data_IF_495783776168
#
_entry.id   IF_495783776168
#
_cell.length_a   1.000
_cell.length_b   1.000
_cell.length_c   1.000
_cell.angle_alpha   90.00
_cell.angle_beta   90.00
_cell.angle_gamma   90.00
#
_symmetry.space_group_name_H-M   'P 1'
#
loop_
_entity.id
_entity.type
_entity.pdbx_description
1 polymer ?
#
# COMPACT_ATOMS: atom_id res chain seq x y z
N UNK A 1 20.90 4.74 -29.91
CA UNK A 1 21.01 3.77 -28.73
C UNK A 1 20.44 4.69 -27.41
N UNK A 2 19.09 4.22 -27.23
CA UNK A 2 18.42 4.99 -25.97
C UNK A 2 18.77 4.56 -24.75
N UNK A 3 19.70 4.58 -23.83
CA UNK A 3 19.92 3.89 -22.66
C UNK A 3 18.58 4.09 -21.58
N UNK A 4 17.87 3.32 -22.03
CA UNK A 4 16.49 3.55 -20.43
C UNK A 4 17.10 3.36 -19.41
N UNK A 5 17.33 4.15 -18.76
CA UNK A 5 17.93 4.28 -17.28
C UNK A 5 17.03 3.42 -16.43
N UNK A 6 17.67 2.50 -15.94
CA UNK A 6 16.74 1.77 -14.44
C UNK A 6 16.14 2.74 -13.41
N UNK A 7 14.75 2.96 -13.09
CA UNK A 7 13.75 3.53 -12.05
C UNK A 7 14.80 3.73 -10.76
N UNK A 8 15.01 4.91 -10.60
CA UNK A 8 15.46 5.52 -9.30
C UNK A 8 14.57 4.77 -8.07
N UNK A 9 15.47 4.56 -6.62
CA UNK A 9 14.63 3.92 -5.65
C UNK A 9 13.16 4.54 -5.18
N UNK A 10 13.44 5.97 -5.86
CA UNK A 10 12.21 6.71 -5.47
C UNK A 10 10.93 6.80 -6.38
N UNK A 11 11.49 6.29 -7.92
CA UNK A 11 10.83 6.45 -8.50
C UNK A 11 9.92 5.05 -8.29
N UNK A 12 10.78 3.85 -7.95
CA UNK A 12 9.89 2.44 -7.56
C UNK A 12 9.04 2.50 -6.50
N UNK A 13 9.41 3.26 -5.45
CA UNK A 13 8.59 3.63 -4.13
C UNK A 13 7.37 4.40 -4.97
N UNK A 14 7.22 5.32 -5.78
CA UNK A 14 6.17 6.20 -6.13
C UNK A 14 5.38 4.96 -6.66
N UNK A 15 5.74 4.15 -7.75
CA UNK A 15 4.95 3.48 -8.99
C UNK A 15 4.66 2.55 -8.01
N UNK A 16 5.15 1.67 -6.75
CA UNK A 16 4.07 0.68 -5.71
C UNK A 16 3.04 1.29 -5.08
N UNK A 17 3.23 3.00 -4.91
CA UNK A 17 2.06 3.44 -4.08
C UNK A 17 0.75 3.35 -5.25
N UNK A 18 1.64 4.28 -6.50
CA UNK A 18 0.47 4.30 -8.07
C UNK A 18 -0.36 2.49 -7.61
N UNK A 19 0.08 1.87 -7.76
CA UNK A 19 -0.34 0.37 -7.86
C UNK A 19 -1.27 -0.18 -7.00
N UNK A 20 -0.49 0.00 -5.75
CA UNK A 20 -1.61 0.03 -4.27
C UNK A 20 -2.91 0.94 -4.24
N UNK A 21 -2.98 2.36 -4.56
CA UNK A 21 -4.34 2.99 -5.03
C UNK A 21 -5.05 2.34 -6.30
N UNK A 22 -4.22 2.05 -6.79
CA UNK A 22 -5.43 1.60 -8.32
C UNK A 22 -5.90 0.36 -8.48
N UNK A 23 -4.71 -0.67 -7.68
CA UNK A 23 -5.86 -1.99 -6.97
C UNK A 23 -6.76 -2.10 -6.19
N UNK A 24 -6.63 -0.87 -4.94
CA UNK A 24 -8.03 -1.06 -3.70
C UNK A 24 -8.65 0.24 -4.38
N UNK A 25 -8.79 0.54 -5.72
CA UNK A 25 -9.87 1.73 -6.16
C UNK A 25 -10.70 0.93 -6.71
N UNK A 26 -9.36 -0.19 -7.76
CA UNK A 26 -10.86 -1.23 -8.06
C UNK A 26 -11.65 -2.26 -7.25
N UNK A 27 -11.27 -2.33 -6.56
CA UNK A 27 -11.90 -3.42 -5.46
C UNK A 27 -13.25 -2.75 -4.43
N UNK A 28 -13.03 -1.34 -4.71
CA UNK A 28 -13.59 -0.30 -3.41
C UNK A 28 -13.45 -0.20 -2.09
N UNK A 29 -12.01 -1.07 -2.20
CA UNK A 29 -11.22 -0.83 -0.96
C UNK A 29 -10.36 0.17 -0.44
N UNK A 30 -10.69 1.08 -1.10
CA UNK A 30 -9.39 2.37 -1.31
C UNK A 30 -10.51 3.28 -0.21
N UNK A 31 -9.82 4.00 0.61
CA UNK A 31 -10.53 4.61 1.72
C UNK A 31 -10.43 6.30 0.99
N UNK A 32 -11.25 6.38 1.51
CA UNK A 32 -12.06 8.30 1.12
C UNK A 32 -10.99 9.20 1.40
N UNK A 33 -10.48 9.43 2.71
CA UNK A 33 -9.35 10.03 2.98
C UNK A 33 -7.42 9.33 2.86
N UNK A 34 -7.67 8.51 1.58
CA UNK A 34 -6.50 7.90 1.26
C UNK A 34 -5.53 8.83 0.24
N UNK A 35 -6.37 9.38 -0.76
CA UNK A 35 -5.29 10.64 -1.47
C UNK A 35 -4.73 11.61 -0.40
N UNK A 36 -5.81 11.99 0.69
CA UNK A 36 -5.16 12.91 1.45
C UNK A 36 -3.89 12.82 1.94
N UNK A 37 -4.13 11.15 2.59
CA UNK A 37 -2.81 10.55 3.33
C UNK A 37 -1.39 10.14 2.23
N UNK A 38 -1.35 10.22 1.08
CA UNK A 38 -0.66 9.57 0.20
C UNK A 38 -0.09 11.47 0.06
N UNK A 39 -0.87 12.26 -0.06
CA UNK A 39 -0.15 13.81 -0.22
C UNK A 39 0.46 14.28 0.87
N UNK A 40 0.10 14.07 2.22
CA UNK A 40 0.97 14.08 3.44
C UNK A 40 1.96 13.50 3.54
N UNK A 41 1.89 12.03 2.87
CA UNK A 41 3.29 11.63 3.25
C UNK A 41 4.28 11.67 1.91
N UNK A 42 3.83 12.47 1.26
CA UNK A 42 5.23 13.28 0.39
C UNK A 42 5.68 14.45 1.04
N UNK A 43 4.96 15.36 1.89
CA UNK A 43 5.69 16.18 3.01
C UNK A 43 5.95 15.86 3.70
N UNK A 44 5.71 14.95 4.80
CA UNK A 44 5.95 13.53 5.79
C UNK A 44 7.15 13.23 5.60
N UNK A 45 8.19 14.03 5.74
CA UNK A 45 10.09 12.78 5.73
C UNK A 45 9.76 12.93 7.28
N UNK A 46 9.29 11.33 7.22
CA UNK A 46 9.71 10.86 8.37
C UNK A 46 8.94 10.88 9.86
N UNK A 47 7.63 10.75 9.19
CA UNK A 47 6.48 10.30 10.75
C UNK A 47 6.59 9.07 11.33
N UNK A 48 7.10 8.98 12.43
CA UNK A 48 7.75 8.01 13.45
C UNK A 48 6.59 6.50 13.25
N UNK A 49 6.03 6.14 12.49
CA UNK A 49 5.63 5.05 12.49
C UNK A 49 6.87 4.26 12.16
N UNK A 50 6.75 2.71 13.01
CA UNK A 50 7.89 2.23 12.86
C UNK A 50 7.60 1.05 12.82
N UNK A 51 8.10 -0.26 10.97
CA UNK A 51 7.83 -1.39 10.44
C UNK A 51 8.16 -2.45 11.73
N UNK A 52 7.21 -3.18 12.24
CA UNK A 52 7.37 -3.99 13.19
C UNK A 52 6.77 -5.62 12.57
N UNK A 53 7.72 -6.64 12.62
CA UNK A 53 7.48 -7.84 12.18
C UNK A 53 6.08 -8.26 12.56
N UNK A 54 5.35 -7.99 13.69
CA UNK A 54 3.98 -8.27 13.95
C UNK A 54 3.24 -7.56 12.98
N UNK A 55 3.43 -6.33 11.66
CA UNK A 55 2.79 -5.86 10.71
C UNK A 55 2.15 -6.51 10.01
N UNK A 56 3.03 -7.55 9.88
CA UNK A 56 3.15 -8.38 8.44
C UNK A 56 2.13 -9.81 8.50
N UNK A 57 1.83 -10.17 10.08
CA UNK A 57 1.18 -11.32 10.49
C UNK A 57 -0.68 -10.40 10.08
N UNK A 58 -0.78 -9.36 9.91
CA UNK A 58 -2.11 -8.92 9.75
C UNK A 58 -2.30 -8.56 7.63
N UNK A 59 -1.16 -8.77 7.25
CA UNK A 59 -1.92 -8.91 5.92
C UNK A 59 -2.50 -10.46 5.35
N UNK A 60 -2.46 -10.96 5.89
CA UNK A 60 -3.69 -11.99 5.19
C UNK A 60 -5.10 -11.33 5.17
N UNK A 61 -5.54 -11.11 6.63
CA UNK A 61 -6.88 -10.57 7.11
C UNK A 61 -7.04 -9.11 6.27
N UNK A 62 -6.19 -8.06 6.15
CA UNK A 62 -6.56 -6.90 5.52
C UNK A 62 -6.32 -7.13 3.91
N UNK A 63 -5.78 -8.13 3.43
CA UNK A 63 -5.97 -8.57 1.95
C UNK A 63 -7.46 -9.01 1.59
N UNK A 64 -7.92 -10.23 2.59
CA UNK A 64 -9.02 -10.83 1.90
C UNK A 64 -10.06 -10.15 2.57
N UNK A 65 -10.35 -8.71 3.24
CA UNK A 65 -11.22 -8.14 3.75
C UNK A 65 -11.00 -6.67 2.54
N UNK A 66 -9.65 -6.33 2.38
CA UNK A 66 -9.86 -5.59 0.95
C UNK A 66 -10.41 -6.10 -0.23
N UNK A 67 -10.12 -7.23 -0.47
CA UNK A 67 -10.68 -8.47 -1.57
C UNK A 67 -11.96 -8.50 -1.79
N UNK A 68 -12.94 -7.72 -0.41
CA UNK A 68 -14.53 -7.65 -0.37
C UNK A 68 -14.96 -6.39 -0.65
N UNK A 69 -13.94 -5.53 -0.98
CA UNK A 69 -14.20 -4.21 -1.08
C UNK A 69 -14.55 -3.40 0.32
N UNK A 70 -13.99 -3.48 0.97
CA UNK A 70 -13.97 -2.94 2.66
C UNK A 70 -13.16 -2.01 2.54
N UNK A 71 -13.16 -1.17 3.37
CA UNK A 71 -12.13 0.15 3.51
C UNK A 71 -11.03 -0.21 4.61
N UNK A 72 -10.29 -0.16 3.94
CA UNK A 72 -8.77 -0.84 4.82
C UNK A 72 -8.28 -0.03 5.14
N UNK A 73 -8.72 1.50 5.44
CA UNK A 73 -8.25 2.53 5.64
C UNK A 73 -9.53 3.08 6.95
N UNK A 74 -10.30 2.85 7.09
CA UNK A 74 -11.61 2.81 8.32
C UNK A 74 -11.10 1.47 9.03
N UNK A 75 -10.81 0.16 8.75
CA UNK A 75 -10.91 -0.66 9.67
C UNK A 75 -9.70 -0.97 10.29
N UNK A 76 -8.27 -0.31 9.38
CA UNK A 76 -7.37 -1.05 10.00
C UNK A 76 -6.28 0.07 9.33
N UNK A 77 -6.67 1.34 9.90
CA UNK A 77 -5.54 2.90 10.14
C UNK A 77 -4.50 2.91 10.16
N UNK A 78 -3.30 2.14 10.88
CA UNK A 78 -2.26 1.88 11.66
C UNK A 78 -1.35 1.48 10.18
N UNK A 79 -2.56 0.01 10.04
CA UNK A 79 -1.64 -0.42 8.47
C UNK A 79 -1.64 -0.12 7.52
N UNK A 80 -2.77 0.61 7.19
CA UNK A 80 -2.79 1.45 6.16
C UNK A 80 -1.95 2.15 6.15
N UNK A 81 -1.69 3.18 6.63
CA UNK A 81 -0.66 4.17 6.75
C UNK A 81 0.57 3.11 6.38
N UNK A 82 1.13 2.38 7.30
CA UNK A 82 2.42 1.05 7.02
C UNK A 82 2.36 1.09 5.44
N UNK A 83 1.43 0.82 5.11
CA UNK A 83 1.30 0.42 3.36
C UNK A 83 1.79 1.29 2.58
N UNK A 84 1.20 2.65 3.19
CA UNK A 84 1.74 4.04 2.08
C UNK A 84 3.36 4.22 2.65
N UNK A 85 3.29 3.93 4.17
CA UNK A 85 5.40 4.36 4.15
C UNK A 85 6.17 3.30 3.89
N UNK A 86 5.97 2.22 4.20
CA UNK A 86 6.95 0.66 4.00
C UNK A 86 6.52 0.44 2.56
N UNK A 87 7.49 0.36 1.56
CA UNK A 87 7.68 -0.54 0.33
C UNK A 87 8.15 -1.44 0.82
N UNK A 88 8.63 -2.66 1.43
CA UNK A 88 8.80 -4.03 1.94
C UNK A 88 6.92 -4.57 2.33
N UNK A 89 6.65 -4.09 3.32
CA UNK A 89 5.03 -4.00 4.03
C UNK A 89 4.00 -4.13 2.40
N UNK A 90 4.17 -3.18 1.56
CA UNK A 90 3.54 -2.89 0.60
C UNK A 90 3.69 -3.82 -0.74
N UNK A 91 4.91 -4.44 -0.98
CA UNK A 91 4.91 -4.99 -1.74
C UNK A 91 4.75 -6.33 -1.26
N UNK A 92 4.46 -7.01 0.09
CA UNK A 92 4.20 -7.98 0.55
C UNK A 92 3.03 -8.04 0.61
N UNK A 93 2.18 -6.61 0.92
CA UNK A 93 0.65 -6.80 0.43
C UNK A 93 -0.29 -6.93 -0.77
N UNK A 94 0.43 -6.24 -1.82
CA UNK A 94 -0.04 -6.49 -2.91
C UNK A 94 0.50 -7.97 -3.52
N UNK A 95 1.43 -8.50 -3.50
CA UNK A 95 1.30 -9.83 -3.37
C UNK A 95 -0.04 -10.91 -2.91
N UNK A 96 0.24 -10.65 -1.72
CA UNK A 96 -1.29 -11.64 -0.67
C UNK A 96 -2.27 -11.08 -1.76
N UNK A 97 -2.70 -9.85 -1.51
CA UNK A 97 -4.00 -9.32 -2.49
C UNK A 97 -4.13 -10.17 -3.85
N UNK A 98 -3.51 -10.10 -4.41
CA UNK A 98 -3.15 -10.64 -5.77
C UNK A 98 -3.35 -12.25 -5.73
N UNK A 99 -3.17 -12.82 -4.32
CA UNK A 99 -2.87 -14.37 -4.39
C UNK A 99 -4.57 -14.80 -4.10
N UNK A 100 -5.19 -13.54 -3.12
CA UNK A 100 -6.44 -13.36 -3.12
C UNK A 100 -7.29 -13.32 -3.77
N UNK A 101 -7.73 -12.59 -4.54
CA UNK A 101 -8.30 -12.27 -5.99
C UNK A 101 -7.98 -13.48 -7.17
N UNK A 102 -6.99 -13.96 -6.80
CA UNK A 102 -7.38 -15.78 -7.89
C UNK A 102 -7.55 -16.98 -7.57
N UNK A 103 -7.85 -16.42 -6.37
CA UNK A 103 -9.00 -18.15 -5.15
C UNK A 103 -10.07 -17.62 -6.14
#
# INVERSE_FOLDING_TARGET
MSYSAAPTARQRQKNSRELLRSRLKQLGAWPEAGDIFLELLDQAKDYGVTLMPTDFDWLAQVADDASRGEDIGLRYPSIFHKLLAFPELRKSFLQRLQRTILR
#
